data_IF_275341194023
#
_entry.id   IF_275341194023
#
_cell.length_a   1.000
_cell.length_b   1.000
_cell.length_c   1.000
_cell.angle_alpha   90.00
_cell.angle_beta   90.00
_cell.angle_gamma   90.00
#
_symmetry.space_group_name_H-M   'P 1'
#
loop_
_entity.id
_entity.type
_entity.pdbx_description
1 polymer ?
#
# COMPACT_ATOMS: atom_id res chain seq x y z
N UNK A 1 -17.51 14.63 -12.25
CA UNK A 1 -17.76 15.93 -13.01
C UNK A 1 -16.58 14.77 -14.44
N UNK A 2 -17.51 14.90 -15.87
CA UNK A 2 -16.11 15.00 -17.26
C UNK A 2 -15.15 16.19 -17.16
N UNK A 3 -14.08 15.98 -16.88
CA UNK A 3 -13.13 17.27 -16.83
C UNK A 3 -12.78 17.15 -18.40
N UNK A 4 -13.88 17.84 -19.18
CA UNK A 4 -12.94 17.92 -20.94
C UNK A 4 -11.72 18.43 -21.12
N UNK A 5 -10.50 17.87 -21.22
CA UNK A 5 -9.08 18.62 -21.33
C UNK A 5 -9.38 20.08 -22.49
N UNK A 6 -9.04 20.95 -21.88
CA UNK A 6 -8.60 22.19 -23.12
C UNK A 6 -7.87 22.10 -24.14
N UNK A 7 -7.93 22.60 -25.28
CA UNK A 7 -7.55 22.39 -26.46
C UNK A 7 -5.70 22.73 -26.22
N UNK A 8 -5.09 22.02 -26.24
CA UNK A 8 -3.45 22.50 -26.08
C UNK A 8 -3.00 23.53 -27.24
N UNK A 9 -2.97 24.04 -28.23
CA UNK A 9 -3.13 24.95 -29.19
C UNK A 9 -3.41 26.01 -28.67
N UNK A 10 -3.23 26.39 -27.31
CA UNK A 10 -4.24 27.49 -26.68
C UNK A 10 -2.78 28.38 -26.32
N UNK A 11 -2.20 29.32 -26.88
CA UNK A 11 -0.75 30.63 -25.99
C UNK A 11 -0.89 30.28 -25.21
N UNK A 12 -2.37 30.63 -24.14
CA UNK A 12 -1.86 30.74 -22.45
C UNK A 12 -1.44 29.32 -21.72
N UNK A 13 -1.75 28.17 -22.56
CA UNK A 13 -1.18 26.93 -22.49
C UNK A 13 0.46 26.76 -22.11
N UNK A 14 0.94 27.65 -23.48
CA UNK A 14 2.51 27.45 -23.83
C UNK A 14 3.23 28.48 -22.83
N UNK A 15 2.41 29.68 -22.51
CA UNK A 15 2.90 30.51 -21.57
C UNK A 15 2.71 30.04 -19.99
N UNK A 16 2.05 29.07 -19.68
CA UNK A 16 1.87 28.31 -18.07
C UNK A 16 3.04 27.26 -18.23
N UNK A 17 3.20 26.58 -19.62
CA UNK A 17 4.06 25.68 -19.49
C UNK A 17 5.60 26.42 -19.30
N UNK A 18 5.84 27.55 -20.19
CA UNK A 18 7.10 28.13 -19.54
C UNK A 18 7.19 28.37 -18.31
N UNK A 19 6.73 29.18 -17.88
CA UNK A 19 6.81 29.70 -16.31
C UNK A 19 6.61 28.71 -15.07
N UNK A 20 6.08 27.46 -15.31
CA UNK A 20 6.35 26.15 -14.46
C UNK A 20 7.61 25.51 -15.03
N UNK A 21 8.11 25.54 -16.39
CA UNK A 21 9.45 25.02 -16.85
C UNK A 21 10.37 26.05 -15.78
N UNK A 22 10.81 27.24 -15.58
CA UNK A 22 11.54 28.50 -15.05
C UNK A 22 11.39 27.97 -13.59
N UNK A 23 9.56 27.66 -13.13
CA UNK A 23 9.89 27.17 -11.67
C UNK A 23 10.41 25.45 -11.14
N UNK A 24 10.72 25.21 -12.41
CA UNK A 24 11.45 23.37 -12.32
C UNK A 24 9.97 22.85 -11.80
N UNK A 25 8.98 22.93 -12.10
CA UNK A 25 7.78 22.33 -12.11
C UNK A 25 7.36 21.61 -12.97
N UNK A 26 7.74 20.13 -13.72
CA UNK A 26 7.41 19.23 -14.18
C UNK A 26 6.17 18.95 -14.92
N UNK A 27 4.96 19.07 -14.02
CA UNK A 27 3.65 19.32 -14.02
C UNK A 27 3.07 19.74 -14.70
N UNK A 28 3.63 20.80 -15.58
CA UNK A 28 3.14 21.81 -16.65
C UNK A 28 1.73 21.32 -17.47
N UNK A 29 0.79 22.24 -18.12
CA UNK A 29 0.08 21.66 -18.81
C UNK A 29 -0.13 20.98 -19.68
N UNK A 30 1.30 21.32 -21.05
CA UNK A 30 2.12 20.51 -22.38
C UNK A 30 2.71 19.10 -21.34
N UNK A 31 3.03 18.71 -20.57
CA UNK A 31 3.65 17.69 -19.69
C UNK A 31 2.07 16.61 -19.83
N UNK A 32 0.94 17.26 -19.10
CA UNK A 32 -0.17 16.44 -19.54
C UNK A 32 -0.82 16.14 -20.79
N UNK A 33 -0.26 16.83 -21.39
CA UNK A 33 -0.19 16.50 -23.05
C UNK A 33 0.37 15.29 -23.67
N UNK A 34 1.41 15.31 -23.30
CA UNK A 34 2.36 14.35 -23.67
C UNK A 34 3.45 14.97 -24.30
N UNK A 35 3.78 16.43 -23.77
CA UNK A 35 4.61 16.63 -24.35
C UNK A 35 5.94 16.60 -23.31
N UNK A 36 6.65 15.15 -22.77
CA UNK A 36 7.43 14.90 -22.11
C UNK A 36 8.79 15.07 -22.78
N UNK A 37 9.96 15.76 -21.55
CA UNK A 37 11.11 15.10 -22.24
C UNK A 37 11.20 13.51 -21.31
N UNK A 38 12.11 12.42 -22.14
CA UNK A 38 12.38 11.52 -21.33
C UNK A 38 13.86 12.09 -20.16
N UNK A 39 13.85 10.84 -18.99
CA UNK A 39 14.58 10.82 -18.47
C UNK A 39 16.46 10.70 -19.05
N UNK A 40 17.31 11.62 -17.98
CA UNK A 40 18.68 11.45 -18.87
C UNK A 40 19.09 9.61 -18.71
N UNK A 41 20.03 9.89 -19.74
CA UNK A 41 20.65 8.13 -19.64
C UNK A 41 20.29 7.49 -20.86
N UNK A 42 21.11 6.07 -20.98
CA UNK A 42 20.55 5.45 -22.10
C UNK A 42 20.07 4.22 -21.25
N UNK A 43 19.62 3.51 -22.11
CA UNK A 43 18.70 2.07 -21.59
C UNK A 43 17.19 1.83 -22.13
N UNK A 44 16.62 0.94 -21.47
CA UNK A 44 15.28 0.48 -21.74
C UNK A 44 14.39 2.09 -20.78
N UNK A 45 13.05 1.92 -21.31
CA UNK A 45 12.18 2.60 -20.26
C UNK A 45 11.00 2.26 -20.08
N UNK A 46 10.74 2.06 -18.41
CA UNK A 46 10.14 1.73 -17.73
C UNK A 46 8.80 2.22 -17.59
N UNK A 47 7.38 2.74 -17.89
CA UNK A 47 6.62 3.55 -17.08
C UNK A 47 5.97 3.09 -16.26
N UNK A 48 5.66 3.49 -14.81
CA UNK A 48 4.92 2.82 -14.07
C UNK A 48 4.21 3.88 -13.65
N UNK A 49 2.65 3.44 -13.67
CA UNK A 49 1.52 3.89 -13.54
C UNK A 49 0.54 3.94 -12.44
N UNK A 50 0.61 5.02 -11.54
CA UNK A 50 0.13 4.47 -9.44
C UNK A 50 -0.52 5.77 -9.25
N UNK A 51 -1.70 6.04 -9.30
CA UNK A 51 -2.06 6.66 -9.45
C UNK A 51 -3.03 7.40 -7.52
N UNK A 52 -2.23 6.69 -6.76
CA UNK A 52 -2.56 6.73 -5.54
C UNK A 52 -1.38 6.92 -5.09
N UNK A 53 -1.14 7.52 -3.84
CA UNK A 53 0.38 7.11 -3.05
C UNK A 53 0.29 6.10 -2.53
N UNK A 54 -0.37 5.05 -2.10
CA UNK A 54 0.04 3.73 -1.94
C UNK A 54 0.37 2.73 -3.01
N UNK A 55 -0.14 2.97 -4.13
CA UNK A 55 0.48 2.20 -5.29
C UNK A 55 1.79 2.96 -5.81
N UNK A 56 2.20 4.34 -5.23
CA UNK A 56 3.00 4.86 -6.08
C UNK A 56 4.24 4.40 -4.87
N UNK A 57 3.83 4.08 -3.54
CA UNK A 57 4.72 3.15 -2.70
C UNK A 57 5.36 1.56 -3.82
N UNK A 58 4.22 0.90 -3.59
CA UNK A 58 4.61 0.14 -3.97
C UNK A 58 5.08 -0.20 -5.39
N UNK A 59 4.89 0.73 -6.63
CA UNK A 59 5.25 0.72 -7.92
C UNK A 59 6.63 1.31 -7.67
N UNK A 60 7.02 1.78 -6.76
CA UNK A 60 8.49 2.36 -6.38
C UNK A 60 9.25 1.25 -5.85
N UNK A 61 8.62 0.36 -4.89
CA UNK A 61 9.63 -0.85 -4.28
C UNK A 61 9.58 -2.10 -5.77
N UNK A 62 8.91 -2.13 -6.77
CA UNK A 62 8.84 -2.98 -8.05
C UNK A 62 10.08 -2.29 -8.56
N UNK A 63 10.58 -1.12 -8.66
CA UNK A 63 11.54 -0.09 -9.73
C UNK A 63 12.47 -0.62 -8.97
N UNK A 64 12.65 -0.72 -7.41
CA UNK A 64 14.05 -0.97 -7.18
C UNK A 64 14.47 -2.52 -7.24
N UNK A 65 13.56 -3.34 -6.86
CA UNK A 65 13.58 -5.06 -7.60
C UNK A 65 14.09 -4.85 -8.96
N UNK A 66 13.33 -4.32 -9.60
CA UNK A 66 13.76 -4.23 -11.21
C UNK A 66 15.51 -4.20 -11.50
N UNK A 67 15.00 -2.75 -10.66
CA UNK A 67 16.77 -2.10 -10.73
C UNK A 67 18.10 -2.79 -9.97
N UNK A 68 17.61 -3.67 -9.02
CA UNK A 68 18.71 -4.57 -8.26
C UNK A 68 19.65 -5.67 -8.93
N UNK A 69 18.71 -6.23 -10.30
CA UNK A 69 19.40 -6.50 -11.53
C UNK A 69 19.29 -6.15 -12.24
N UNK A 70 18.71 -4.88 -13.00
CA UNK A 70 19.09 -4.15 -14.38
C UNK A 70 18.66 -2.96 -14.09
N UNK A 71 20.32 -2.68 -13.61
CA UNK A 71 20.70 -1.08 -13.51
C UNK A 71 20.26 -0.17 -14.08
N UNK A 72 20.73 -1.00 -15.52
CA UNK A 72 20.17 0.07 -17.03
C UNK A 72 18.95 0.71 -17.21
N UNK A 73 18.06 -0.19 -16.26
CA UNK A 73 16.76 0.23 -16.55
C UNK A 73 16.20 1.62 -15.59
N UNK A 74 15.44 2.75 -17.03
CA UNK A 74 15.02 3.58 -16.35
C UNK A 74 13.58 3.55 -16.25
N UNK A 75 13.44 4.88 -15.26
CA UNK A 75 11.88 4.63 -15.12
C UNK A 75 11.25 5.63 -14.73
N UNK A 76 9.93 5.64 -15.57
CA UNK A 76 8.63 7.39 -14.88
C UNK A 76 7.98 6.86 -14.40
N UNK A 77 7.74 7.37 -13.07
CA UNK A 77 6.54 7.03 -11.99
C UNK A 77 5.70 8.35 -12.34
N UNK A 78 4.64 7.56 -12.67
CA UNK A 78 3.25 8.76 -12.50
C UNK A 78 2.66 8.25 -11.91
N UNK A 79 2.11 9.53 -10.72
CA UNK A 79 1.47 9.06 -9.55
C UNK A 79 1.35 10.42 -9.15
N UNK A 80 -0.36 10.52 -8.59
CA UNK A 80 -1.05 12.00 -7.93
C UNK A 80 -0.12 13.32 -7.19
N UNK A 81 -0.65 14.58 -7.27
CA UNK A 81 0.03 15.38 -7.07
C UNK A 81 -0.27 15.06 -5.50
N UNK A 82 0.84 15.37 -4.78
CA UNK A 82 1.43 14.64 -3.40
C UNK A 82 2.25 13.69 -3.18
N UNK A 83 2.31 12.59 -3.84
CA UNK A 83 3.22 11.49 -3.36
C UNK A 83 4.75 11.45 -3.82
N UNK A 84 5.29 13.15 -4.08
CA UNK A 84 6.48 13.27 -4.75
C UNK A 84 7.36 13.39 -3.35
N UNK A 85 7.42 13.12 -2.04
CA UNK A 85 7.49 12.97 -0.86
C UNK A 85 7.79 11.46 -0.67
N UNK A 86 6.89 10.90 -1.41
CA UNK A 86 6.90 9.14 -1.40
C UNK A 86 7.71 8.17 -1.73
N UNK A 87 8.24 9.02 -2.86
CA UNK A 87 9.07 8.85 -3.94
C UNK A 87 10.62 9.16 -4.46
N UNK A 88 10.68 10.73 -3.49
CA UNK A 88 12.25 10.97 -3.38
C UNK A 88 12.77 10.13 -2.51
N UNK A 89 12.78 8.84 -1.78
CA UNK A 89 14.21 7.64 -1.50
C UNK A 89 14.20 7.43 -2.95
N UNK A 90 13.62 6.77 -3.26
CA UNK A 90 13.83 5.89 -4.71
C UNK A 90 14.80 6.98 -5.90
N UNK A 91 14.33 8.13 -6.11
CA UNK A 91 15.00 8.95 -7.00
C UNK A 91 16.36 9.32 -6.86
N UNK A 92 16.78 9.48 -5.46
CA UNK A 92 18.27 9.42 -4.79
C UNK A 92 19.20 8.05 -4.98
N UNK A 93 18.19 6.71 -4.90
CA UNK A 93 18.85 5.72 -4.60
C UNK A 93 19.41 5.08 -6.44
N UNK A 94 18.29 5.57 -7.51
CA UNK A 94 18.19 5.24 -8.45
C UNK A 94 18.33 6.10 -9.52
N UNK A 95 19.35 6.71 -9.72
CA UNK A 95 19.59 7.51 -10.96
C UNK A 95 18.73 7.34 -12.21
N UNK A 96 18.16 7.86 -12.90
CA UNK A 96 17.57 7.64 -14.35
C UNK A 96 15.97 6.99 -14.01
N UNK A 97 15.47 7.16 -12.61
CA UNK A 97 14.29 7.50 -12.43
C UNK A 97 13.91 8.78 -12.49
N UNK A 98 11.97 9.00 -12.47
CA UNK A 98 12.00 10.07 -12.41
C UNK A 98 10.70 10.51 -12.10
N UNK A 99 9.58 11.37 -11.59
CA UNK A 99 8.20 11.65 -11.48
C UNK A 99 8.00 12.37 -12.85
N UNK A 100 6.55 11.88 -13.49
CA UNK A 100 6.11 12.50 -14.26
C UNK A 100 4.38 12.54 -13.95
N UNK A 101 4.18 14.22 -14.09
CA UNK A 101 2.12 13.93 -14.06
C UNK A 101 1.56 13.21 -14.82
N UNK A 102 0.18 12.55 -14.63
CA UNK A 102 -0.72 11.87 -14.90
C UNK A 102 -1.04 12.58 -16.78
N UNK A 103 -0.66 11.46 -17.68
CA UNK A 103 -1.09 11.38 -18.87
C UNK A 103 -2.57 12.24 -19.17
N UNK A 104 -3.36 13.26 -19.25
CA UNK A 104 -4.78 13.47 -20.06
C UNK A 104 -5.28 12.39 -20.12
N UNK A 105 -6.48 12.06 -19.36
CA UNK A 105 -7.60 11.19 -20.60
C UNK A 105 -7.99 11.10 -21.83
N UNK A 106 -6.94 11.30 -22.58
CA UNK A 106 -7.51 11.36 -24.02
C UNK A 106 -6.45 10.55 -24.96
N UNK A 107 -6.38 10.14 -26.09
CA UNK A 107 -6.30 8.95 -26.90
C UNK A 107 -4.58 9.63 -28.07
N UNK A 108 -4.84 11.11 -27.96
CA UNK A 108 -3.92 11.73 -28.57
C UNK A 108 -2.94 11.80 -27.88
N UNK A 109 -2.99 12.25 -26.58
CA UNK A 109 -1.69 12.44 -25.50
C UNK A 109 -0.83 11.14 -25.26
N UNK A 110 -1.81 10.05 -24.84
CA UNK A 110 -1.18 9.03 -24.48
C UNK A 110 -0.27 8.38 -25.54
N UNK A 111 -1.12 8.44 -27.04
CA UNK A 111 -0.19 8.26 -28.33
C UNK A 111 1.14 8.89 -28.69
N UNK A 112 1.07 10.31 -28.21
CA UNK A 112 2.33 11.03 -28.77
C UNK A 112 3.59 10.75 -27.27
N UNK A 113 2.78 10.90 -25.84
CA UNK A 113 3.95 10.69 -24.73
C UNK A 113 4.39 9.66 -25.02
N UNK A 114 4.12 8.28 -25.40
CA UNK A 114 4.27 7.01 -26.03
C UNK A 114 5.08 7.27 -27.07
N UNK A 115 5.17 7.49 -28.33
CA UNK A 115 5.72 7.78 -29.28
C UNK A 115 7.09 9.05 -29.17
N UNK A 116 6.94 9.74 -28.22
CA UNK A 116 8.27 10.62 -27.78
C UNK A 116 8.78 9.77 -27.20
N UNK A 117 8.54 9.17 -26.06
CA UNK A 117 9.40 8.39 -25.26
C UNK A 117 9.97 7.05 -25.55
N UNK A 118 8.88 6.38 -26.28
CA UNK A 118 9.27 5.24 -26.62
C UNK A 118 9.63 4.34 -25.37
N UNK A 119 8.60 4.13 -24.41
CA UNK A 119 8.73 3.09 -23.25
C UNK A 119 8.58 1.85 -23.95
N UNK A 120 9.67 1.02 -22.90
CA UNK A 120 9.62 -0.70 -23.68
C UNK A 120 8.26 -1.13 -22.56
N UNK A 121 7.65 -0.74 -22.08
CA UNK A 121 6.47 -1.21 -21.44
C UNK A 121 5.87 -0.13 -20.39
N UNK A 122 4.61 -0.46 -19.88
CA UNK A 122 3.91 -0.01 -18.88
C UNK A 122 3.65 -0.70 -17.64
N UNK A 123 4.27 -0.65 -16.40
CA UNK A 123 3.96 -1.48 -15.45
C UNK A 123 2.29 -0.17 -14.35
N UNK A 124 1.20 -0.93 -14.79
CA UNK A 124 0.35 -0.22 -13.88
C UNK A 124 -0.32 -1.06 -12.38
N UNK A 125 0.22 0.08 -11.55
CA UNK A 125 0.34 -0.97 -10.36
C UNK A 125 -1.32 -0.20 -9.23
N UNK A 126 -1.83 -1.15 -8.62
CA UNK A 126 -3.27 -1.00 -8.10
C UNK A 126 -4.44 -0.48 -9.40
N UNK A 127 -4.43 0.55 -9.95
CA UNK A 127 -5.42 0.86 -11.34
C UNK A 127 -4.50 0.97 -12.60
N UNK A 128 -5.14 0.40 -13.36
CA UNK A 128 -5.38 0.64 -14.83
C UNK A 128 -5.34 1.98 -15.31
N UNK A 129 -4.55 2.60 -16.45
CA UNK A 129 -4.93 3.92 -16.62
C UNK A 129 -6.12 4.12 -17.39
N UNK A 130 -6.95 5.15 -17.47
CA UNK A 130 -8.13 5.66 -17.96
C UNK A 130 -8.16 4.89 -19.39
N UNK A 131 -9.31 5.04 -20.28
CA UNK A 131 -9.79 4.06 -21.19
C UNK A 131 -9.14 4.55 -22.63
N UNK A 132 -8.59 6.06 -22.78
CA UNK A 132 -8.57 6.36 -23.41
C UNK A 132 -7.07 6.76 -23.55
N UNK A 133 -6.15 6.23 -22.41
CA UNK A 133 -4.78 6.38 -22.33
C UNK A 133 -4.50 4.97 -23.01
N UNK A 134 -5.31 3.82 -22.39
CA UNK A 134 -4.86 2.47 -22.45
C UNK A 134 -5.21 2.46 -24.37
N UNK A 135 -6.42 3.23 -25.01
CA UNK A 135 -6.35 3.43 -26.25
C UNK A 135 -5.10 3.49 -26.70
N UNK A 136 -4.44 4.52 -26.26
CA UNK A 136 -3.18 5.93 -27.17
C UNK A 136 -1.72 4.67 -26.78
N UNK A 137 -1.66 3.65 -25.80
CA UNK A 137 -0.70 2.74 -25.54
C UNK A 137 -1.07 1.89 -26.62
N UNK A 138 -2.14 1.20 -26.97
CA UNK A 138 -2.60 0.25 -27.90
C UNK A 138 -2.30 0.38 -29.57
N UNK A 139 -2.62 2.21 -29.51
CA UNK A 139 -2.08 2.39 -31.04
C UNK A 139 -0.51 2.86 -30.72
N UNK A 140 -0.15 2.56 -29.98
CA UNK A 140 1.61 3.11 -29.87
C UNK A 140 2.11 1.56 -29.93
N UNK A 141 1.54 0.73 -29.54
CA UNK A 141 2.51 -0.93 -29.30
C UNK A 141 2.74 -1.46 -27.92
N UNK A 142 2.47 -0.24 -27.03
CA UNK A 142 3.02 -0.58 -25.71
C UNK A 142 2.45 -1.47 -25.11
N UNK A 143 3.23 -2.22 -24.49
CA UNK A 143 2.83 -3.76 -23.47
C UNK A 143 2.24 -3.10 -22.15
N UNK A 144 1.32 -3.55 -21.85
CA UNK A 144 1.14 -3.57 -20.55
C UNK A 144 1.36 -4.44 -19.60
N UNK A 145 1.55 -4.30 -18.30
CA UNK A 145 1.85 -5.19 -17.04
C UNK A 145 0.79 -5.19 -16.23
N UNK A 146 0.21 -5.64 -15.49
CA UNK A 146 -0.83 -5.03 -14.37
C UNK A 146 -1.12 -5.85 -12.88
N UNK A 147 -0.76 -5.35 -12.01
CA UNK A 147 -0.11 -5.13 -10.33
C UNK A 147 -1.75 -4.77 -10.04
N UNK A 148 -2.24 -5.70 -8.99
CA UNK A 148 -3.21 -5.58 -8.34
C UNK A 148 -4.36 -4.96 -8.78
N UNK A 149 -4.60 -4.69 -10.34
CA UNK A 149 -5.34 -3.94 -11.26
C UNK A 149 -6.80 -4.69 -11.11
N UNK A 150 -8.08 -3.71 -11.23
CA UNK A 150 -9.52 -4.58 -11.54
C UNK A 150 -9.01 -4.21 -12.94
N UNK A 151 -9.56 -5.36 -13.79
CA UNK A 151 -10.08 -5.49 -15.03
C UNK A 151 -11.06 -4.56 -15.65
N UNK A 152 -10.15 -4.45 -16.97
CA UNK A 152 -11.26 -2.83 -17.34
C UNK A 152 -12.71 -3.48 -17.97
N UNK A 153 -14.12 -2.92 -17.82
CA UNK A 153 -15.24 -3.35 -18.58
C UNK A 153 -15.05 -4.17 -20.09
N UNK A 154 -13.90 -3.52 -20.68
CA UNK A 154 -13.77 -3.77 -22.03
C UNK A 154 -11.97 -3.72 -22.15
N UNK A 155 -11.85 -4.43 -22.56
CA UNK A 155 -10.11 -4.62 -22.96
C UNK A 155 -9.80 -3.65 -24.31
N UNK A 156 -9.39 -2.52 -24.72
CA UNK A 156 -9.71 -1.92 -25.86
C UNK A 156 -8.52 -2.81 -27.11
N UNK A 157 -9.17 -2.90 -28.05
CA UNK A 157 -8.55 -3.10 -29.23
C UNK A 157 -7.10 -3.26 -29.77
N UNK A 158 -6.15 -3.91 -29.17
CA UNK A 158 -4.79 -4.11 -29.78
C UNK A 158 -4.43 -3.74 -28.60
N UNK A 159 -4.67 -3.59 -27.34
CA UNK A 159 -3.92 -3.62 -26.03
C UNK A 159 -3.44 -4.70 -25.78
N UNK A 160 -1.93 -5.03 -26.06
CA UNK A 160 -1.45 -6.06 -25.20
C UNK A 160 -0.94 -6.15 -23.52
N UNK A 161 -1.70 -7.12 -23.02
CA UNK A 161 -1.54 -7.28 -21.63
C UNK A 161 -0.71 -8.50 -21.48
N UNK A 162 0.88 -8.12 -20.74
CA UNK A 162 1.91 -9.17 -20.91
C UNK A 162 1.17 -10.50 -19.97
N UNK A 163 1.41 -9.47 -18.66
CA UNK A 163 1.19 -10.35 -17.33
C UNK A 163 0.45 -9.61 -16.31
N UNK A 164 -0.20 -10.23 -15.94
CA UNK A 164 -1.42 -9.79 -14.82
C UNK A 164 -1.01 -10.51 -13.69
N UNK A 165 -0.90 -9.57 -12.71
CA UNK A 165 -0.21 -9.97 -11.15
C UNK A 165 -1.01 -9.32 -10.08
N UNK A 166 -2.41 -10.29 -10.04
CA UNK A 166 -3.66 -10.20 -9.04
C UNK A 166 -3.39 -10.35 -7.43
N UNK A 167 -3.85 -9.27 -6.84
CA UNK A 167 -3.82 -9.27 -5.60
C UNK A 167 -4.47 -10.61 -4.75
N UNK A 168 -5.66 -10.81 -4.90
CA UNK A 168 -6.17 -12.30 -4.88
C UNK A 168 -6.77 -12.94 -5.59
N UNK A 169 -7.10 -14.12 -5.08
CA UNK A 169 -8.30 -15.02 -6.13
C UNK A 169 -9.43 -14.28 -6.64
N UNK A 170 -10.44 -13.72 -5.98
CA UNK A 170 -11.48 -12.49 -6.46
C UNK A 170 -11.04 -11.77 -7.78
N UNK A 171 -9.65 -11.74 -7.24
CA UNK A 171 -9.16 -10.64 -8.91
C UNK A 171 -8.77 -11.14 -10.14
N UNK A 172 -8.59 -12.40 -9.67
CA UNK A 172 -7.60 -13.41 -10.25
C UNK A 172 -9.10 -14.41 -11.65
N UNK A 173 -9.98 -14.35 -10.80
CA UNK A 173 -11.06 -14.88 -11.35
C UNK A 173 -11.59 -13.90 -12.44
N UNK A 174 -11.76 -12.76 -11.77
CA UNK A 174 -12.51 -11.43 -13.14
C UNK A 174 -11.87 -11.19 -13.92
N UNK A 175 -9.95 -11.53 -13.78
CA UNK A 175 -9.27 -11.12 -15.02
C UNK A 175 -9.56 -12.52 -16.11
N UNK A 176 -9.68 -13.80 -15.81
CA UNK A 176 -9.82 -14.60 -16.21
C UNK A 176 -11.47 -14.47 -17.66
N UNK A 177 -12.33 -14.07 -16.57
CA UNK A 177 -13.32 -13.49 -17.05
C UNK A 177 -13.43 -12.54 -18.35
N UNK A 178 -12.17 -12.06 -18.55
CA UNK A 178 -11.86 -10.82 -19.59
C UNK A 178 -11.39 -11.87 -20.99
N UNK A 179 -10.78 -13.37 -20.62
CA UNK A 179 -9.92 -13.99 -21.50
C UNK A 179 -8.77 -13.69 -21.38
N UNK A 180 -7.57 -12.80 -20.02
CA UNK A 180 -7.09 -13.05 -20.00
C UNK A 180 -6.55 -13.68 -18.89
N UNK A 181 -5.45 -14.69 -19.11
CA UNK A 181 -4.78 -16.07 -17.83
C UNK A 181 -4.07 -14.92 -17.17
N UNK A 182 -4.57 -14.86 -15.81
CA UNK A 182 -3.52 -13.82 -14.64
C UNK A 182 -2.79 -15.20 -14.42
N UNK A 183 -1.55 -14.48 -13.76
CA UNK A 183 -0.46 -15.30 -12.76
C UNK A 183 -0.95 -15.38 -11.80
N UNK A 184 -0.48 -16.41 -10.93
CA UNK A 184 -0.89 -16.95 -9.41
C UNK A 184 -0.81 -15.66 -8.63
N UNK A 185 -1.89 -15.67 -7.75
CA UNK A 185 -2.24 -14.52 -7.20
C UNK A 185 -1.46 -13.79 -5.91
N UNK A 186 -1.14 -13.17 -5.79
CA UNK A 186 0.52 -12.35 -5.06
C UNK A 186 -0.35 -11.06 -4.57
N UNK A 187 -0.11 -10.37 -3.24
CA UNK A 187 -0.29 -9.39 -3.17
C UNK A 187 1.24 -8.71 -3.00
N UNK A 188 1.58 -7.53 -3.48
CA UNK A 188 2.90 -7.04 -3.73
C UNK A 188 3.51 -6.07 -2.57
N UNK A 189 2.24 -5.55 -1.96
CA UNK A 189 2.18 -4.80 -0.48
C UNK A 189 2.94 -5.64 0.31
N UNK A 190 3.14 -6.91 0.29
CA UNK A 190 3.75 -7.29 1.58
C UNK A 190 5.24 -7.38 1.62
N UNK A 191 5.69 -6.44 0.58
CA UNK A 191 7.32 -6.15 0.24
C UNK A 191 7.42 -4.46 0.85
N UNK A 192 6.22 -4.17 1.27
CA UNK A 192 6.40 -2.68 2.24
C UNK A 192 6.12 -2.35 3.78
N UNK A 193 5.75 -3.61 3.99
CA UNK A 193 5.88 -4.18 5.75
C UNK A 193 7.62 -4.15 5.90
N UNK A 194 7.72 -3.57 7.30
CA UNK A 194 8.88 -3.65 7.88
C UNK A 194 8.66 -4.57 8.91
N UNK A 195 10.58 -5.52 8.59
CA UNK A 195 10.41 -6.32 9.52
C UNK A 195 11.58 -6.10 10.74
N UNK A 196 12.27 -4.37 10.60
CA UNK A 196 13.44 -4.33 11.19
C UNK A 196 13.10 -3.30 12.08
N UNK A 197 12.04 -3.30 13.10
CA UNK A 197 11.86 -2.27 13.75
C UNK A 197 11.98 -2.40 15.42
N UNK A 198 12.88 -1.63 15.77
CA UNK A 198 12.78 -1.68 17.21
C UNK A 198 11.66 -1.26 18.30
N UNK A 199 11.39 -2.17 19.11
CA UNK A 199 10.15 -1.92 19.97
C UNK A 199 10.06 -0.56 20.91
N UNK A 200 11.11 0.34 20.60
CA UNK A 200 11.64 1.62 21.56
C UNK A 200 10.25 2.17 22.18
N UNK A 201 9.19 2.38 20.62
CA UNK A 201 8.08 3.32 20.77
C UNK A 201 7.03 2.67 22.06
N UNK A 202 7.17 1.14 22.45
CA UNK A 202 6.82 1.08 23.70
C UNK A 202 7.39 1.38 25.13
N UNK A 203 8.30 1.67 24.99
CA UNK A 203 8.82 2.21 26.33
C UNK A 203 8.71 3.72 26.69
N UNK A 204 8.11 4.40 25.33
CA UNK A 204 8.65 5.98 25.74
C UNK A 204 6.90 6.15 25.73
N UNK A 205 5.96 5.30 24.96
CA UNK A 205 4.43 5.98 24.76
C UNK A 205 3.90 5.30 26.01
N UNK A 206 4.20 3.57 26.58
CA UNK A 206 3.68 3.36 27.99
C UNK A 206 4.40 2.42 28.83
N UNK A 207 5.60 3.63 29.50
CA UNK A 207 6.33 3.20 30.26
C UNK A 207 6.14 2.52 31.88
N UNK A 208 6.63 0.97 32.33
CA UNK A 208 6.13 0.69 33.62
C UNK A 208 6.02 -1.02 32.98
N UNK A 209 6.75 -1.77 34.38
CA UNK A 209 6.20 -3.35 33.92
C UNK A 209 5.20 -3.47 34.06
N UNK A 210 4.47 -4.43 33.57
CA UNK A 210 3.47 -5.02 33.61
C UNK A 210 2.08 -4.07 32.35
N UNK A 211 2.57 -3.10 32.14
CA UNK A 211 1.72 -2.34 31.15
C UNK A 211 2.22 -2.98 29.66
N UNK A 212 0.95 -3.09 29.08
CA UNK A 212 0.57 -3.54 27.46
C UNK A 212 0.27 -3.03 26.78
N UNK A 213 0.86 -2.33 25.84
CA UNK A 213 0.17 -1.82 24.18
C UNK A 213 -0.80 -2.82 23.35
N UNK A 214 -2.07 -2.45 23.47
CA UNK A 214 -2.88 -3.76 22.57
C UNK A 214 -3.10 -2.89 21.15
N UNK A 215 -3.04 -3.37 19.66
CA UNK A 215 -3.48 -2.67 18.74
C UNK A 215 -4.54 -3.01 18.04
N UNK A 216 -5.72 -2.21 17.45
CA UNK A 216 -6.91 -2.39 16.61
C UNK A 216 -6.77 -1.55 15.50
N UNK A 217 -7.48 -1.93 14.40
CA UNK A 217 -7.88 -1.12 13.42
C UNK A 217 -9.44 -0.57 13.26
N UNK A 218 -10.25 -0.81 14.20
CA UNK A 218 -11.90 -0.63 14.19
C UNK A 218 -11.96 -1.06 15.92
N UNK A 219 -13.02 -0.20 16.29
CA UNK A 219 -13.94 -0.25 17.55
C UNK A 219 -15.45 -1.04 16.97
N UNK A 220 -16.00 -1.82 18.28
CA UNK A 220 -17.08 -2.33 17.85
C UNK A 220 -17.96 -1.16 17.58
N UNK A 221 -18.96 -1.47 16.13
CA UNK A 221 -19.90 -0.07 16.03
C UNK A 221 -21.11 -0.23 17.33
N UNK A 222 -21.21 -1.35 17.17
CA UNK A 222 -22.30 -1.07 18.61
C UNK A 222 -21.78 -0.32 19.81
N UNK A 223 -22.29 0.64 20.09
CA UNK A 223 -22.03 1.56 21.45
C UNK A 223 -21.55 0.66 22.62
N UNK A 224 -22.44 -0.08 23.09
CA UNK A 224 -22.68 -0.87 24.51
C UNK A 224 -21.68 -2.41 24.16
N UNK A 225 -21.13 -2.27 23.10
CA UNK A 225 -19.73 -3.12 23.08
C UNK A 225 -18.87 -2.27 23.20
N UNK A 226 -19.10 -1.48 22.42
CA UNK A 226 -17.27 -0.35 22.59
C UNK A 226 -17.63 0.10 23.81
N UNK A 227 -18.42 0.78 24.73
CA UNK A 227 -18.05 0.86 25.90
C UNK A 227 -17.87 -0.74 26.97
N UNK A 228 -18.38 -1.36 27.23
CA UNK A 228 -17.58 -2.81 27.55
C UNK A 228 -16.04 -3.12 27.48
N UNK A 229 -15.96 -3.24 26.17
CA UNK A 229 -14.03 -3.40 25.59
C UNK A 229 -13.53 -2.11 26.28
N UNK A 230 -13.92 -0.82 25.99
CA UNK A 230 -13.07 0.48 26.43
C UNK A 230 -13.07 -0.12 28.16
N UNK A 231 -14.07 -0.60 28.75
CA UNK A 231 -14.09 -1.04 31.04
C UNK A 231 -12.66 -1.92 30.71
N UNK A 232 -13.49 -2.90 30.14
CA UNK A 232 -12.34 -3.76 30.32
C UNK A 232 -10.85 -3.52 29.73
N UNK A 233 -10.65 -2.62 29.38
CA UNK A 233 -9.38 -2.70 28.80
C UNK A 233 -8.74 -1.17 29.54
N UNK A 234 -9.61 -0.74 29.88
CA UNK A 234 -9.18 0.74 31.19
C UNK A 234 -8.79 0.16 32.37
N UNK A 235 -9.35 -0.39 32.87
CA UNK A 235 -9.68 -1.19 34.22
C UNK A 235 -8.18 -1.88 33.88
N UNK A 236 -7.59 -2.87 33.44
CA UNK A 236 -6.16 -3.42 33.22
C UNK A 236 -5.11 -2.80 33.32
N UNK A 237 -4.89 -1.47 33.06
CA UNK A 237 -4.01 -0.95 33.06
C UNK A 237 -2.95 -0.92 32.00
N UNK A 238 -3.79 -1.01 30.87
CA UNK A 238 -3.42 -1.98 29.40
C UNK A 238 -3.46 -0.05 28.59
N UNK A 239 -2.96 -0.19 27.21
CA UNK A 239 -2.94 1.01 26.21
C UNK A 239 -3.44 0.17 25.19
N UNK A 240 -4.39 0.76 24.51
CA UNK A 240 -4.67 0.77 22.95
C UNK A 240 -4.93 1.84 22.07
N UNK A 241 -3.73 1.36 20.86
CA UNK A 241 -3.76 2.15 19.68
C UNK A 241 -4.54 1.40 18.73
N UNK A 242 -5.50 2.52 17.92
CA UNK A 242 -6.95 2.42 17.31
C UNK A 242 -6.26 2.76 15.76
N UNK A 243 -6.31 2.11 14.84
CA UNK A 243 -6.14 2.92 13.66
C UNK A 243 -7.46 3.15 12.68
N UNK A 244 -7.07 4.08 11.69
CA UNK A 244 -8.59 4.59 11.17
C UNK A 244 -9.60 5.12 11.98
N UNK A 245 -10.88 5.29 11.62
CA UNK A 245 -11.92 6.01 11.41
C UNK A 245 -12.44 5.66 13.33
N UNK A 246 -12.21 6.28 14.31
CA UNK A 246 -13.22 5.92 15.52
C UNK A 246 -12.28 5.96 17.04
N UNK A 247 -10.52 6.38 16.74
CA UNK A 247 -10.04 6.67 17.51
C UNK A 247 -9.67 8.31 17.73
N UNK A 248 -10.65 9.26 16.76
CA UNK A 248 -10.80 10.84 16.74
C UNK A 248 -11.83 10.91 18.49
N UNK A 249 -12.75 10.61 18.80
CA UNK A 249 -13.61 10.90 19.22
C UNK A 249 -14.19 9.53 20.39
N UNK A 250 -13.75 9.21 21.26
CA UNK A 250 -13.92 8.60 22.03
C UNK A 250 -15.48 8.69 22.97
N UNK A 251 -16.32 9.14 23.28
CA UNK A 251 -17.01 9.21 24.06
C UNK A 251 -16.76 9.21 25.84
N UNK A 252 -16.91 10.18 26.76
CA UNK A 252 -16.07 9.56 27.96
C UNK A 252 -14.93 9.60 28.06
N UNK A 253 -14.04 9.21 27.26
CA UNK A 253 -12.69 9.00 27.09
C UNK A 253 -11.56 10.01 26.43
N UNK A 254 -10.67 9.54 27.05
CA UNK A 254 -8.89 10.73 26.69
C UNK A 254 -8.52 9.58 25.34
N UNK A 255 -8.35 10.79 24.43
CA UNK A 255 -7.92 10.39 23.24
C UNK A 255 -6.76 11.42 23.25
N UNK A 256 -5.94 10.34 22.58
CA UNK A 256 -4.26 10.73 22.50
C UNK A 256 -3.87 10.96 20.97
N UNK A 257 -3.75 11.59 20.08
CA UNK A 257 -3.53 11.70 19.00
C UNK A 257 -1.90 11.29 18.71
N UNK A 258 -1.15 10.25 17.94
CA UNK A 258 -0.03 9.59 17.83
C UNK A 258 0.74 11.27 17.23
N UNK A 259 0.37 11.85 15.90
CA UNK A 259 1.00 12.67 15.33
C UNK A 259 1.40 13.98 16.49
N UNK A 260 0.22 14.16 17.12
CA UNK A 260 0.42 15.26 18.39
C UNK A 260 1.28 15.14 19.53
N UNK A 261 1.32 13.74 20.02
CA UNK A 261 1.74 13.12 20.85
C UNK A 261 3.87 13.51 20.77
N UNK A 262 4.05 13.86 21.82
CA UNK A 262 5.37 15.09 22.00
C UNK A 262 5.85 13.15 22.94
N UNK A 263 6.79 12.88 22.28
CA UNK A 263 7.82 12.02 22.82
C UNK A 263 8.85 12.12 24.20
N UNK A 264 8.85 13.52 24.06
CA UNK A 264 9.89 13.88 25.45
C UNK A 264 8.82 14.78 26.42
N UNK A 265 7.77 14.31 26.27
CA UNK A 265 6.99 15.24 27.56
C UNK A 265 6.39 14.48 28.50
N UNK A 266 5.41 13.68 27.49
CA UNK A 266 4.25 12.99 28.48
C UNK A 266 4.17 11.40 28.30
N UNK A 267 4.35 10.24 29.16
CA UNK A 267 3.83 8.84 28.94
C UNK A 267 2.71 9.37 28.71
N UNK A 268 1.82 8.14 27.72
CA UNK A 268 0.47 8.42 28.20
C UNK A 268 -0.31 7.31 29.21
N UNK A 269 -1.64 8.02 29.81
CA UNK A 269 -2.12 7.33 31.00
C UNK A 269 -2.24 6.40 30.59
N UNK A 270 -2.59 5.00 31.60
CA UNK A 270 -3.40 3.75 31.71
C UNK A 270 -4.50 4.16 31.01
N UNK A 271 -5.51 3.64 30.71
CA UNK A 271 -6.70 3.27 29.95
C UNK A 271 -7.09 4.67 28.85
N UNK A 272 -5.97 5.73 28.21
CA UNK A 272 -6.07 6.83 27.48
C UNK A 272 -6.23 5.94 26.21
N UNK A 273 -7.03 5.94 25.11
CA UNK A 273 -6.99 5.89 23.85
C UNK A 273 -6.12 6.57 23.13
N UNK A 274 -5.13 5.47 22.06
CA UNK A 274 -4.46 6.31 21.33
C UNK A 274 -4.78 6.02 19.88
N UNK A 275 -5.10 7.19 19.06
CA UNK A 275 -5.69 6.84 17.95
C UNK A 275 -4.33 7.21 17.45
N UNK A 276 -3.77 6.11 16.13
CA UNK A 276 -2.67 6.16 15.20
C UNK A 276 -3.44 7.04 13.68
N UNK A 277 -3.25 8.03 13.54
CA UNK A 277 -3.86 9.15 12.42
C UNK A 277 -2.83 9.51 11.78
N UNK A 278 -1.51 8.32 11.55
CA UNK A 278 -0.64 8.51 10.13
C UNK A 278 -0.18 7.05 10.51
N UNK A 279 0.01 6.68 8.70
CA UNK A 279 0.33 4.85 8.55
C UNK A 279 1.61 4.83 8.92
N UNK A 280 2.60 6.61 9.26
CA UNK A 280 4.13 5.90 9.07
C UNK A 280 4.30 5.59 10.39
N UNK A 281 3.53 5.49 11.82
CA UNK A 281 3.64 5.25 12.62
C UNK A 281 3.05 3.49 12.81
N UNK A 282 2.79 2.70 12.39
CA UNK A 282 2.35 2.08 12.15
C UNK A 282 3.19 0.30 12.28
N UNK A 283 4.56 0.48 11.60
CA UNK A 283 5.41 -0.61 12.32
C UNK A 283 6.32 -0.47 13.52
N UNK A 284 6.12 0.81 14.05
CA UNK A 284 6.28 0.98 15.48
C UNK A 284 5.61 1.09 16.42
N UNK A 285 3.78 1.07 16.03
CA UNK A 285 2.97 0.20 16.77
C UNK A 285 2.88 -1.15 16.59
N UNK A 286 3.19 -1.84 15.57
CA UNK A 286 2.81 -3.19 15.63
C UNK A 286 4.18 -4.05 16.02
N UNK A 287 5.18 -3.59 16.30
CA UNK A 287 6.15 -3.93 16.67
C UNK A 287 6.75 -3.75 18.36
N UNK A 288 5.30 -3.01 18.91
CA UNK A 288 5.65 -2.53 20.62
C UNK A 288 4.48 -3.19 20.63
N UNK A 289 3.47 -4.23 19.92
CA UNK A 289 1.96 -4.37 20.69
C UNK A 289 2.81 -5.93 21.12
N UNK A 290 2.05 -5.76 22.38
CA UNK A 290 1.75 -7.13 22.98
C UNK A 290 1.04 -8.06 22.20
N UNK A 291 -0.59 -7.30 21.55
CA UNK A 291 -1.03 -8.42 20.69
C UNK A 291 -1.85 -7.25 19.98
N UNK A 292 -2.50 -7.96 18.85
CA UNK A 292 -3.46 -6.86 17.85
C UNK A 292 -4.62 -7.82 17.59
N UNK A 293 -5.89 -7.26 17.13
CA UNK A 293 -7.38 -7.25 16.61
C UNK A 293 -7.75 -6.45 15.87
N UNK A 294 -7.57 -7.55 14.03
CA UNK A 294 -8.12 -6.93 13.08
C UNK A 294 -9.44 -7.29 12.67
N UNK A 295 -10.38 -5.98 12.60
CA UNK A 295 -11.64 -6.01 11.92
C UNK A 295 -11.86 -5.92 10.73
N UNK A 296 -11.54 -4.52 10.59
CA UNK A 296 -11.87 -4.52 8.86
C UNK A 296 -10.29 -4.66 7.80
N UNK A 297 -9.35 -5.18 8.21
CA UNK A 297 -8.69 -6.40 7.30
C UNK A 297 -8.09 -5.36 6.13
N UNK A 298 -7.58 -4.01 6.77
CA UNK A 298 -6.59 -3.32 5.29
C UNK A 298 -5.64 -4.01 5.42
N UNK A 299 -5.01 -4.37 4.02
CA UNK A 299 -3.64 -5.38 4.07
C UNK A 299 -2.69 -4.82 4.20
N UNK A 300 -2.22 -3.85 4.23
CA UNK A 300 -1.38 -2.93 4.95
C UNK A 300 -0.65 -3.28 6.83
N UNK A 301 -2.19 -3.05 7.58
CA UNK A 301 -2.34 -3.41 8.69
C UNK A 301 -2.29 -4.50 8.89
N UNK A 302 -2.68 -6.08 8.02
CA UNK A 302 -2.59 -7.53 8.04
C UNK A 302 -0.99 -7.98 7.95
N UNK A 303 -0.10 -7.18 6.39
CA UNK A 303 0.87 -7.43 6.01
C UNK A 303 2.32 -6.40 7.39
N UNK A 304 1.69 -5.87 8.23
CA UNK A 304 2.52 -4.84 9.12
C UNK A 304 2.56 -6.10 10.41
N UNK A 305 1.02 -6.57 11.21
CA UNK A 305 1.04 -7.15 11.68
C UNK A 305 1.88 -8.49 11.21
N UNK A 306 1.93 -9.09 10.61
CA UNK A 306 2.66 -10.62 10.02
C UNK A 306 3.82 -10.28 10.55
N UNK A 307 4.29 -8.92 9.49
CA UNK A 307 5.95 -8.92 9.57
C UNK A 307 6.18 -8.60 10.84
N UNK A 308 5.74 -8.02 11.64
CA UNK A 308 6.20 -7.85 13.29
C UNK A 308 6.17 -9.08 14.04
N UNK A 309 5.72 -10.27 13.43
CA UNK A 309 4.90 -11.03 14.93
C UNK A 309 3.96 -11.07 15.74
N UNK A 310 3.30 -10.16 15.37
CA UNK A 310 2.43 -9.52 16.37
C UNK A 310 1.67 -10.70 16.58
N UNK A 311 1.20 -11.42 18.04
CA UNK A 311 -0.25 -12.45 17.98
C UNK A 311 -1.04 -11.42 17.38
N UNK A 312 -1.71 -12.08 16.72
CA UNK A 312 -2.64 -11.52 15.94
C UNK A 312 -4.34 -12.07 16.09
N UNK A 313 -5.40 -11.59 16.23
CA UNK A 313 -7.04 -11.69 16.35
C UNK A 313 -7.71 -11.26 15.04
N UNK A 314 -8.21 -11.66 14.61
CA UNK A 314 -8.67 -11.46 13.02
C UNK A 314 -10.28 -11.60 13.29
N UNK A 315 -11.05 -10.41 12.83
CA UNK A 315 -12.81 -10.45 12.71
C UNK A 315 -13.20 -10.90 11.46
N UNK A 316 -14.03 -11.71 11.04
CA UNK A 316 -14.45 -12.32 9.79
C UNK A 316 -14.37 -11.23 8.70
N UNK A 317 -14.07 -9.89 8.95
CA UNK A 317 -13.76 -9.56 7.45
C UNK A 317 -12.37 -9.47 7.03
N UNK A 318 -11.31 -9.36 7.99
CA UNK A 318 -9.68 -9.38 7.61
C UNK A 318 -9.17 -11.14 8.03
N UNK A 319 -10.62 -11.57 8.38
CA UNK A 319 -10.33 -13.64 8.08
C UNK A 319 -10.34 -13.75 6.26
N UNK A 320 -11.19 -12.58 5.98
CA UNK A 320 -11.82 -13.18 4.69
C UNK A 320 -10.72 -12.58 4.01
N UNK A 321 -10.51 -11.47 3.52
CA UNK A 321 -9.04 -10.64 3.17
C UNK A 321 -7.77 -11.54 3.30
N UNK A 322 -7.37 -12.38 4.35
CA UNK A 322 -6.59 -12.87 4.36
C UNK A 322 -6.76 -14.16 3.48
N UNK A 323 -8.45 -15.03 3.41
CA UNK A 323 -8.29 -16.46 2.49
C UNK A 323 -8.37 -15.71 0.93
N UNK A 324 -8.70 -14.11 0.99
CA UNK A 324 -8.83 -13.83 -0.71
C UNK A 324 -7.57 -13.75 -0.85
N UNK A 325 -6.54 -13.42 -0.33
CA UNK A 325 -4.44 -13.24 -0.47
C UNK A 325 -4.10 -14.33 -0.56
N UNK A 326 -5.01 -15.71 -0.15
CA UNK A 326 -4.33 -16.89 -0.37
C UNK A 326 -3.46 -17.47 0.83
N UNK A 327 -3.71 -16.73 2.04
CA UNK A 327 -3.34 -16.89 3.73
C UNK A 327 -4.18 -17.55 4.20
N UNK A 328 -3.94 -18.92 4.52
CA UNK A 328 -4.96 -19.16 5.47
C UNK A 328 -4.92 -18.70 7.08
N UNK A 329 -6.50 -18.35 7.19
CA UNK A 329 -6.15 -17.13 8.76
C UNK A 329 -5.45 -18.08 9.90
N UNK A 330 -6.01 -19.30 9.49
CA UNK A 330 -5.95 -20.04 11.28
C UNK A 330 -4.23 -20.32 11.11
N UNK A 331 -3.45 -19.86 10.03
CA UNK A 331 -2.46 -20.47 10.01
C UNK A 331 -1.04 -19.19 10.29
N UNK A 332 -1.82 -17.96 10.52
CA UNK A 332 -1.28 -16.60 10.96
C UNK A 332 -2.05 -16.18 12.05
N UNK A 333 -3.17 -16.31 12.38
CA UNK A 333 -3.73 -15.48 13.32
C UNK A 333 -4.86 -16.13 14.54
N UNK A 334 -5.83 -16.09 15.22
CA UNK A 334 -6.93 -16.49 15.48
C UNK A 334 -8.21 -15.78 14.85
N UNK A 335 -8.77 -16.62 14.63
CA UNK A 335 -10.10 -15.92 13.96
C UNK A 335 -11.26 -16.24 15.00
N UNK A 336 -12.09 -14.39 15.46
CA UNK A 336 -12.75 -14.32 16.21
C UNK A 336 -14.26 -14.04 15.67
N UNK A 337 -15.30 -14.76 16.43
CA UNK A 337 -16.51 -14.27 15.67
C UNK A 337 -17.06 -13.09 16.24
N UNK A 338 -16.60 -12.27 17.69
CA UNK A 338 -17.10 -11.16 18.09
C UNK A 338 -15.69 -10.64 19.04
N UNK A 339 -16.14 -9.87 19.13
CA UNK A 339 -14.79 -8.71 19.99
C UNK A 339 -14.90 -9.12 21.27
N UNK A 340 -15.86 -10.17 22.08
CA UNK A 340 -15.90 -10.85 23.58
C UNK A 340 -14.56 -12.29 23.02
N UNK A 341 -14.81 -12.64 21.96
CA UNK A 341 -14.03 -13.77 22.02
C UNK A 341 -12.31 -13.59 21.71
N UNK A 342 -12.41 -12.22 20.60
CA UNK A 342 -10.83 -11.56 21.06
C UNK A 342 -10.77 -11.11 22.35
N UNK A 343 -10.91 -10.43 23.09
CA UNK A 343 -10.57 -10.30 24.68
C UNK A 343 -10.27 -11.50 25.30
N UNK A 344 -11.31 -12.63 25.07
CA UNK A 344 -10.62 -14.22 25.68
C UNK A 344 -9.27 -14.46 25.36
N UNK A 345 -9.10 -14.23 23.83
CA UNK A 345 -8.00 -14.44 23.31
C UNK A 345 -6.75 -13.78 23.85
N UNK A 346 -7.08 -12.59 23.72
CA UNK A 346 -6.06 -11.70 24.53
C UNK A 346 -5.66 -11.81 26.41
N UNK A 347 -6.68 -12.28 26.74
CA UNK A 347 -6.51 -12.39 28.73
C UNK A 347 -5.50 -14.12 28.22
N UNK A 348 -6.21 -15.12 27.64
CA UNK A 348 -5.04 -16.35 27.57
C UNK A 348 -4.10 -16.09 27.31
N UNK A 349 -3.64 -15.44 26.28
CA UNK A 349 -2.48 -15.27 25.83
C UNK A 349 -1.80 -14.30 27.55
N UNK A 350 -2.27 -13.69 28.15
CA UNK A 350 -1.78 -12.69 29.03
C UNK A 350 -1.34 -13.52 29.80
N UNK A 351 -1.59 -14.72 30.19
CA UNK A 351 -1.83 -15.81 31.44
C UNK A 351 -0.93 -16.93 30.74
N UNK A 352 -1.20 -17.24 29.65
CA UNK A 352 -0.12 -18.22 28.78
C UNK A 352 1.03 -18.03 27.96
N UNK A 353 2.19 -17.62 28.58
CA UNK A 353 3.33 -17.03 27.48
C UNK A 353 3.51 -17.89 26.74
N UNK A 354 3.30 -19.59 27.07
CA UNK A 354 3.66 -20.39 25.78
C UNK A 354 2.84 -20.13 24.46
N UNK A 355 1.61 -20.00 24.87
CA UNK A 355 0.91 -19.74 23.72
C UNK A 355 0.99 -18.73 22.84
N UNK A 356 1.25 -17.14 23.87
CA UNK A 356 1.88 -16.31 22.83
C UNK A 356 2.72 -16.54 22.04
N UNK A 357 3.83 -16.85 22.45
CA UNK A 357 5.32 -16.98 21.51
C UNK A 357 4.66 -18.08 20.72
N UNK A 358 3.88 -18.80 20.87
CA UNK A 358 3.57 -20.32 19.22
C UNK A 358 2.94 -19.28 18.54
N UNK A 359 1.68 -18.51 19.04
CA UNK A 359 1.34 -17.41 17.60
C UNK A 359 2.01 -16.81 17.24
N UNK A 360 2.91 -16.16 17.98
CA UNK A 360 3.99 -15.04 17.20
C UNK A 360 4.81 -15.70 16.35
N UNK A 361 5.43 -16.76 16.58
CA UNK A 361 6.07 -17.64 15.69
C UNK A 361 5.09 -18.53 14.65
N UNK A 362 4.08 -18.66 14.58
CA UNK A 362 3.12 -19.15 13.30
C UNK A 362 2.91 -17.49 12.49
N UNK A 363 2.92 -16.69 13.36
CA UNK A 363 2.88 -14.99 12.25
C UNK A 363 3.72 -15.18 11.54
N UNK A 364 4.84 -14.87 12.38
CA UNK A 364 5.84 -14.84 11.40
C UNK A 364 6.19 -15.76 10.48
N UNK A 365 5.98 -17.00 10.57
CA UNK A 365 5.96 -18.35 9.28
C UNK A 365 5.35 -17.56 8.31
N UNK A 366 3.85 -17.51 8.43
CA UNK A 366 2.87 -16.97 7.65
C UNK A 366 3.32 -15.71 7.00
N UNK A 367 4.17 -14.57 7.31
CA UNK A 367 4.39 -13.46 6.80
C UNK A 367 5.73 -13.94 5.58
N UNK A 368 6.83 -14.76 6.21
CA UNK A 368 7.77 -15.35 5.24
C UNK A 368 7.09 -15.93 4.46
N UNK A 369 6.48 -16.64 4.54
CA UNK A 369 5.82 -17.49 3.00
C UNK A 369 5.17 -16.89 2.08
N UNK A 370 4.54 -15.58 3.02
CA UNK A 370 3.68 -14.63 1.95
C UNK A 370 5.04 -13.81 1.20
N UNK A 371 5.85 -13.75 2.07
CA UNK A 371 6.81 -12.62 1.23
C UNK A 371 7.73 -12.97 0.08
N UNK A 372 8.11 -14.71 0.26
CA UNK A 372 8.53 -15.31 -0.36
C UNK A 372 7.69 -15.61 -2.10
N UNK A 373 6.27 -15.87 -1.82
CA UNK A 373 5.54 -15.49 -3.27
C UNK A 373 5.78 -14.33 -3.65
N UNK A 374 6.21 -12.85 -3.25
CA UNK A 374 5.89 -11.80 -3.36
C UNK A 374 7.13 -11.97 -4.52
N UNK A 375 8.49 -12.30 -3.73
CA UNK A 375 9.70 -12.52 -4.29
C UNK A 375 9.56 -13.30 -5.35
N UNK A 376 9.15 -14.05 -5.26
CA UNK A 376 9.02 -15.20 -6.57
C UNK A 376 8.45 -14.35 -7.84
N UNK A 377 7.33 -13.88 -7.98
CA UNK A 377 6.87 -12.54 -8.51
C UNK A 377 7.03 -11.61 -8.70
N UNK A 378 7.78 -11.12 -8.15
CA UNK A 378 9.29 -10.16 -8.79
C UNK A 378 10.02 -10.61 -9.85
N UNK A 379 10.21 -11.70 -9.46
CA UNK A 379 11.08 -12.20 -10.83
C UNK A 379 10.40 -12.78 -12.35
N UNK A 380 9.16 -12.75 -12.03
CA UNK A 380 8.56 -12.47 -13.33
C UNK A 380 8.35 -11.19 -14.06
N UNK A 381 8.59 -9.99 -13.27
CA UNK A 381 8.85 -8.32 -13.62
C UNK A 381 10.35 -8.50 -14.00
N UNK A 382 10.66 -9.16 -13.34
CA UNK A 382 12.70 -9.21 -13.89
C UNK A 382 12.51 -9.47 -15.07
N UNK A 383 11.78 -10.70 -15.51
CA UNK A 383 12.08 -11.62 -16.50
C UNK A 383 11.41 -10.74 -17.85
N UNK A 384 10.32 -9.89 -17.56
CA UNK A 384 9.92 -8.88 -18.10
C UNK A 384 10.37 -8.30 -18.69
N UNK A 385 11.10 -7.62 -17.92
CA UNK A 385 12.50 -6.35 -18.31
C UNK A 385 13.66 -6.79 -18.92
N UNK A 386 13.83 -8.01 -19.24
CA UNK A 386 14.91 -8.51 -19.74
C UNK A 386 15.07 -8.91 -21.07
N UNK A 387 13.34 -8.78 -21.64
CA UNK A 387 13.83 -9.18 -23.01
C UNK A 387 13.74 -7.54 -23.58
N UNK A 388 14.21 -6.14 -23.43
CA UNK A 388 13.96 -5.32 -23.83
C UNK A 388 15.06 -4.82 -24.28
#
# INVERSE_FOLDING_TARGET
MRFQAPNPRTPLYWARDLRDRLRRRPEGPLGRWGWFRAPGGTGPLLWVYAPDCDGARVGAEMVRGIRSVRVDVRAVVMAADGCAETLRPLFREYPGTAAAPMVADHQRAARRAASRLQPNGLLAVRRLPPRHVLKGLASAGIPVTAVGCEPPRRLPRGLVVEHVLPVGQAQAERWRATGVEPEAPVDLEVLLARTDVEPTFRSLLVPGEGRRLLWTDALPADPGQREALLDAWGSGGRTLVVTGSGGEEVPGRAAVRLSEWDRERDPVEPGTVVWMDEDRWLPAVSASAFAGCLWQGRRTDLWQALASGLPLVVGPEAAATLRDLGVDPDAGAVVAGDWAAAERQWAHWAEEAFAWRDQQARTRRTFWEARRRAEQAMAILDGWVDRW
#
